data_IF_177919292769
#
_entry.id   IF_177919292769
#
_cell.length_a   1.000
_cell.length_b   1.000
_cell.length_c   1.000
_cell.angle_alpha   90.00
_cell.angle_beta   90.00
_cell.angle_gamma   90.00
#
_symmetry.space_group_name_H-M   'P 1'
#
loop_
_entity.id
_entity.type
_entity.pdbx_description
1 polymer ?
#
# COMPACT_ATOMS: atom_id res chain seq x y z
N UNK A 1 24.89 8.62 16.99
CA UNK A 1 24.86 8.63 18.80
C UNK A 1 23.86 7.90 18.75
N UNK A 2 23.61 6.78 19.19
CA UNK A 2 22.99 5.81 19.65
C UNK A 2 22.08 6.22 21.14
N UNK A 3 20.91 6.94 21.10
CA UNK A 3 20.34 7.38 22.58
C UNK A 3 19.61 6.37 23.20
N UNK A 4 20.04 5.85 24.03
CA UNK A 4 19.63 5.06 24.92
C UNK A 4 18.26 5.61 26.06
N UNK A 5 17.10 5.40 25.31
CA UNK A 5 16.10 5.80 26.66
C UNK A 5 15.79 4.84 27.65
N UNK A 6 16.52 5.17 28.95
CA UNK A 6 16.07 4.71 30.53
C UNK A 6 14.52 4.79 30.55
N UNK A 7 13.56 3.90 30.63
CA UNK A 7 12.53 4.41 30.94
C UNK A 7 12.20 3.63 32.56
N UNK A 8 12.38 5.07 33.68
CA UNK A 8 12.47 4.73 35.04
C UNK A 8 10.79 4.49 35.43
N UNK A 9 10.48 3.31 35.58
CA UNK A 9 8.87 3.32 36.02
C UNK A 9 9.67 3.58 38.11
N UNK A 10 9.10 4.48 38.41
CA UNK A 10 8.96 5.09 39.54
C UNK A 10 7.77 4.37 40.04
N UNK A 11 8.12 3.32 40.87
CA UNK A 11 6.71 2.71 41.67
C UNK A 11 6.47 3.78 42.79
N UNK A 12 5.66 4.69 42.61
CA UNK A 12 5.10 5.61 43.60
C UNK A 12 4.17 4.64 44.67
N UNK A 13 4.22 4.25 45.08
CA UNK A 13 3.76 3.07 46.57
C UNK A 13 3.59 4.17 47.67
N UNK A 14 2.35 5.21 47.38
CA UNK A 14 2.22 6.07 48.47
C UNK A 14 0.42 5.74 48.35
N UNK A 15 -0.16 5.29 49.18
CA UNK A 15 -1.18 4.86 49.52
C UNK A 15 -2.04 6.70 49.38
N UNK A 16 -3.29 6.71 48.74
CA UNK A 16 -4.53 8.20 48.62
C UNK A 16 -3.94 8.73 47.23
N UNK A 17 -5.65 8.39 46.95
CA UNK A 17 -5.54 8.58 45.52
C UNK A 17 -4.92 7.93 44.23
N UNK A 18 -5.49 6.93 43.43
CA UNK A 18 -5.18 6.35 42.43
C UNK A 18 -5.74 7.24 41.40
N UNK A 19 -5.16 8.36 41.32
CA UNK A 19 -5.41 9.07 39.79
C UNK A 19 -4.77 8.57 38.60
N UNK A 20 -6.06 8.30 37.93
CA UNK A 20 -5.69 7.41 36.78
C UNK A 20 -4.45 7.96 35.95
N UNK A 21 -3.05 6.92 35.35
CA UNK A 21 -1.82 7.23 35.25
C UNK A 21 -1.91 7.22 33.45
N UNK A 22 -1.23 8.20 32.79
CA UNK A 22 -1.09 8.10 31.59
C UNK A 22 0.16 7.78 31.12
N UNK A 23 0.43 7.40 29.79
CA UNK A 23 1.37 7.12 29.36
C UNK A 23 1.63 8.06 28.28
N UNK A 24 3.03 9.07 28.25
CA UNK A 24 3.22 10.18 27.52
C UNK A 24 4.02 9.76 26.59
N UNK A 25 4.50 9.89 25.51
CA UNK A 25 5.14 9.74 24.19
C UNK A 25 5.79 11.14 23.84
N UNK A 26 6.68 11.33 24.26
CA UNK A 26 7.20 13.43 23.16
C UNK A 26 7.73 12.51 21.86
N UNK A 27 7.67 13.43 21.00
CA UNK A 27 8.13 13.35 19.65
C UNK A 27 8.78 14.74 19.05
N UNK A 28 9.93 14.37 18.37
CA UNK A 28 10.36 15.34 17.72
C UNK A 28 10.06 16.83 16.89
N UNK A 29 8.83 16.13 16.14
CA UNK A 29 8.16 17.33 15.81
C UNK A 29 7.38 18.13 16.55
N UNK A 30 7.38 18.01 18.10
CA UNK A 30 6.47 18.79 19.26
C UNK A 30 5.34 17.79 19.13
N UNK A 31 4.94 16.62 18.25
CA UNK A 31 3.17 16.03 18.60
C UNK A 31 3.58 15.24 19.65
N UNK A 32 2.52 14.82 20.37
CA UNK A 32 2.50 14.19 21.30
C UNK A 32 1.53 12.91 21.31
N UNK A 33 1.65 11.44 21.91
CA UNK A 33 0.96 10.31 22.01
C UNK A 33 0.79 10.25 23.60
N UNK A 34 -0.60 10.13 23.92
CA UNK A 34 -1.26 10.22 25.26
C UNK A 34 -2.12 8.90 25.33
N UNK A 35 -1.54 7.86 25.94
CA UNK A 35 -2.64 6.95 26.28
C UNK A 35 -3.10 6.50 27.97
N UNK A 36 -3.90 6.19 28.21
CA UNK A 36 -4.11 5.59 29.93
C UNK A 36 -3.21 4.48 29.69
N UNK A 37 -2.73 4.80 30.52
CA UNK A 37 -1.85 3.20 31.95
C UNK A 37 -2.93 2.23 31.71
N UNK A 38 -4.01 2.42 32.12
CA UNK A 38 -4.62 1.15 32.20
C UNK A 38 -5.74 0.25 30.77
N UNK A 39 -5.34 1.07 29.85
CA UNK A 39 -5.23 0.38 28.31
C UNK A 39 -3.73 0.23 27.94
N UNK A 40 -2.51 -0.05 28.22
CA UNK A 40 -1.47 -0.31 27.78
C UNK A 40 -1.13 -1.89 28.50
N UNK A 41 -1.23 -2.75 27.72
CA UNK A 41 -0.72 -4.06 28.16
C UNK A 41 0.98 -4.27 28.09
N UNK A 42 1.68 -3.77 27.26
CA UNK A 42 3.16 -3.64 27.15
C UNK A 42 3.95 -2.29 26.04
N UNK A 43 4.68 -1.97 26.27
CA UNK A 43 5.43 -1.26 25.66
C UNK A 43 6.82 -2.04 25.51
N UNK A 44 7.18 -2.09 23.98
CA UNK A 44 8.37 -3.05 23.16
C UNK A 44 9.00 -1.85 22.36
N UNK A 45 10.28 -1.79 22.52
CA UNK A 45 11.28 -1.61 21.40
C UNK A 45 11.50 -2.09 20.49
N UNK A 46 11.16 -2.44 19.20
CA UNK A 46 11.94 -2.97 18.52
C UNK A 46 12.84 -2.23 17.82
N UNK A 47 13.46 -2.75 16.43
CA UNK A 47 14.43 -2.55 15.57
C UNK A 47 13.48 -1.65 14.80
N UNK A 48 13.44 -0.53 13.91
CA UNK A 48 12.94 -0.13 12.70
C UNK A 48 13.36 -0.69 11.63
N UNK A 49 12.19 -1.79 11.17
CA UNK A 49 11.83 -2.19 10.07
C UNK A 49 11.68 -0.85 8.75
N UNK A 50 12.57 -1.02 7.19
CA UNK A 50 12.78 -0.10 6.47
C UNK A 50 11.04 -0.44 5.67
N UNK A 51 10.52 -1.45 6.39
CA UNK A 51 9.70 -1.50 5.42
C UNK A 51 8.10 -0.85 6.62
N UNK A 52 8.69 -0.38 7.82
CA UNK A 52 7.67 0.17 8.63
C UNK A 52 6.97 1.36 8.07
N UNK A 53 7.79 2.23 7.39
CA UNK A 53 6.92 3.36 7.17
C UNK A 53 6.35 3.15 5.82
N UNK A 54 6.28 2.62 5.35
CA UNK A 54 5.36 1.93 3.57
C UNK A 54 3.95 1.34 4.45
N UNK A 55 3.75 0.01 5.88
CA UNK A 55 2.87 -0.56 6.14
C UNK A 55 1.23 0.14 6.60
N UNK A 56 0.38 0.00 5.87
CA UNK A 56 -0.61 0.60 6.32
C UNK A 56 -1.82 0.46 4.64
N UNK A 57 -2.68 0.95 4.42
CA UNK A 57 -4.07 1.51 4.06
C UNK A 57 -3.80 2.97 3.72
N UNK A 58 -3.73 3.00 2.01
CA UNK A 58 -3.62 4.11 1.60
C UNK A 58 -5.06 4.58 0.43
N UNK A 59 -5.86 5.15 0.78
CA UNK A 59 -6.55 6.01 -0.38
C UNK A 59 -6.58 6.68 -1.13
N UNK A 60 -6.67 6.83 -2.49
CA UNK A 60 -6.63 7.58 -3.64
C UNK A 60 -7.12 7.31 -5.34
N UNK A 61 -6.55 7.85 -5.84
CA UNK A 61 -7.17 7.37 -7.32
C UNK A 61 -6.04 6.67 -8.05
N UNK A 62 -6.38 5.88 -8.59
CA UNK A 62 -5.49 4.82 -9.35
C UNK A 62 -5.96 5.42 -11.06
N UNK A 63 -4.62 5.57 -11.54
CA UNK A 63 -4.76 5.64 -12.90
C UNK A 63 -4.22 5.04 -14.16
N UNK A 64 -4.34 4.48 -14.83
CA UNK A 64 -3.89 3.45 -16.25
C UNK A 64 -3.64 4.97 -17.73
N UNK A 65 -2.60 4.32 -18.02
CA UNK A 65 -2.30 4.74 -19.34
C UNK A 65 -1.56 3.83 -19.89
N UNK A 66 -2.63 3.57 -21.13
CA UNK A 66 -2.92 1.88 -21.81
C UNK A 66 -1.53 2.96 -23.19
N UNK A 67 -1.02 1.95 -23.42
CA UNK A 67 -0.21 2.41 -25.20
C UNK A 67 0.82 3.50 -25.15
N UNK A 68 1.08 4.55 -23.74
CA UNK A 68 1.13 5.68 -23.83
C UNK A 68 0.31 6.42 -24.50
N UNK A 69 -1.32 6.44 -25.02
CA UNK A 69 -2.04 7.09 -25.55
C UNK A 69 -3.38 7.48 -25.36
N UNK A 70 -4.08 5.94 -24.29
CA UNK A 70 -5.11 6.94 -23.73
C UNK A 70 -4.95 6.39 -22.04
N UNK A 71 -5.65 7.13 -21.63
CA UNK A 71 -5.47 7.85 -19.79
C UNK A 71 -6.46 7.55 -19.65
N UNK A 72 -6.96 6.64 -18.58
CA UNK A 72 -8.18 6.62 -17.45
C UNK A 72 -7.99 6.66 -15.81
N UNK A 73 -8.64 7.35 -15.42
CA UNK A 73 -9.12 7.43 -13.40
C UNK A 73 -10.27 6.81 -13.26
N UNK A 74 -9.51 6.20 -12.18
CA UNK A 74 -10.80 5.03 -11.48
C UNK A 74 -12.03 5.79 -11.25
N UNK A 75 -13.44 5.25 -11.48
CA UNK A 75 -14.01 5.85 -11.04
C UNK A 75 -14.69 6.47 -9.58
N UNK A 76 -14.16 5.85 -8.94
CA UNK A 76 -13.58 6.40 -7.20
C UNK A 76 -12.51 6.71 -6.70
N UNK A 77 -11.86 6.68 -5.66
CA UNK A 77 -11.17 6.56 -4.96
C UNK A 77 -10.85 5.11 -3.85
N UNK A 78 -9.83 4.64 -4.83
CA UNK A 78 -9.35 2.64 -3.75
C UNK A 78 -8.52 3.21 -3.44
N UNK A 79 -8.61 1.54 -2.22
CA UNK A 79 -7.57 1.66 -0.97
C UNK A 79 -7.02 0.55 -1.36
N UNK A 80 -5.42 1.31 -1.36
CA UNK A 80 -4.46 0.18 -1.75
C UNK A 80 -3.77 -0.39 -0.21
N UNK A 81 -2.94 -1.72 0.26
CA UNK A 81 -2.83 -1.65 1.58
C UNK A 81 -1.26 -2.68 0.90
N UNK A 82 -0.52 -2.38 2.13
CA UNK A 82 1.10 -2.35 2.07
C UNK A 82 1.44 -3.22 3.38
N UNK A 83 2.09 -4.85 3.57
CA UNK A 83 1.37 -5.68 4.68
C UNK A 83 2.96 -6.04 4.63
N UNK A 84 3.65 -6.20 5.92
CA UNK A 84 5.24 -5.97 6.42
C UNK A 84 5.61 -7.98 6.30
N UNK A 85 6.67 -8.30 5.76
CA UNK A 85 6.66 -9.97 5.60
C UNK A 85 7.53 -10.62 6.77
N UNK A 86 8.07 -9.37 7.48
CA UNK A 86 9.04 -9.85 8.69
C UNK A 86 10.66 -10.25 8.14
N UNK A 87 10.34 -10.46 7.08
CA UNK A 87 11.94 -11.07 6.26
C UNK A 87 13.01 -9.46 5.48
N UNK A 88 11.80 -8.20 5.73
CA UNK A 88 12.26 -7.17 4.83
C UNK A 88 12.06 -6.71 3.51
N UNK A 89 11.27 -7.80 3.36
CA UNK A 89 10.14 -6.98 1.90
C UNK A 89 8.48 -7.10 2.49
N UNK A 90 7.96 -6.40 1.61
CA UNK A 90 6.13 -6.11 1.53
C UNK A 90 5.79 -6.61 0.55
N UNK A 91 4.36 -7.26 0.74
CA UNK A 91 3.19 -7.22 -0.26
C UNK A 91 2.45 -5.88 -0.14
N UNK A 92 1.87 -5.87 -1.45
CA UNK A 92 1.03 -4.78 -2.34
C UNK A 92 0.05 -5.25 -2.61
N UNK A 93 -1.37 -5.37 -2.09
CA UNK A 93 -2.83 -6.01 -2.15
C UNK A 93 -3.25 -4.56 -2.96
N UNK A 94 -3.62 -4.93 -4.56
CA UNK A 94 -4.58 -4.03 -5.11
C UNK A 94 -5.57 -4.18 -5.24
N UNK A 95 -6.88 -3.37 -4.12
CA UNK A 95 -8.55 -3.78 -4.80
C UNK A 95 -8.90 -3.77 -6.08
N UNK A 96 -10.23 -4.38 -5.97
CA UNK A 96 -10.70 -4.09 -7.11
C UNK A 96 -11.02 -2.80 -7.96
N UNK A 97 -10.44 -2.19 -8.70
CA UNK A 97 -10.58 -1.19 -9.59
C UNK A 97 -11.86 -1.07 -10.31
N UNK A 98 -12.48 -0.02 -10.61
CA UNK A 98 -13.58 0.37 -11.56
C UNK A 98 -13.01 1.75 -12.67
N UNK A 99 -12.82 1.61 -13.56
CA UNK A 99 -12.79 2.45 -14.67
C UNK A 99 -14.39 2.94 -15.66
N UNK A 100 -14.73 3.68 -15.24
CA UNK A 100 -16.34 3.83 -16.19
C UNK A 100 -15.84 4.81 -17.74
N UNK A 101 -16.57 4.50 -18.44
CA UNK A 101 -16.36 5.75 -19.91
C UNK A 101 -15.14 5.20 -20.44
N UNK A 102 -14.33 4.13 -20.82
CA UNK A 102 -13.47 3.76 -21.68
C UNK A 102 -14.02 3.42 -22.86
N UNK A 103 -12.94 3.57 -23.74
CA UNK A 103 -12.95 2.98 -24.69
C UNK A 103 -14.11 1.67 -25.68
N UNK A 104 -13.78 0.44 -23.78
CA UNK A 104 -14.63 -0.52 -24.25
C UNK A 104 -15.54 -0.55 -23.21
N UNK A 105 -16.45 0.72 -22.98
CA UNK A 105 -17.02 0.31 -21.76
C UNK A 105 -16.85 0.69 -20.24
N UNK A 106 -17.30 0.01 -19.49
CA UNK A 106 -16.83 -0.12 -18.08
C UNK A 106 -15.74 -1.34 -18.06
N UNK A 107 -14.42 -1.02 -17.23
CA UNK A 107 -13.68 -2.36 -17.01
C UNK A 107 -13.12 -2.10 -15.64
N UNK A 108 -13.83 -3.27 -15.23
CA UNK A 108 -12.94 -3.84 -13.67
C UNK A 108 -11.96 -4.43 -13.63
N UNK A 109 -10.99 -3.96 -12.81
CA UNK A 109 -10.12 -4.85 -12.67
C UNK A 109 -10.02 -5.50 -11.36
N UNK A 110 -10.02 -6.95 -10.95
CA UNK A 110 -10.33 -7.58 -9.93
C UNK A 110 -9.13 -7.53 -9.07
N UNK A 111 -9.57 -7.77 -7.58
CA UNK A 111 -8.07 -7.62 -6.35
C UNK A 111 -7.24 -8.37 -6.73
N UNK A 112 -5.64 -8.20 -6.93
CA UNK A 112 -4.62 -9.37 -6.66
C UNK A 112 -3.48 -8.71 -6.12
N UNK A 113 -3.03 -9.65 -5.69
CA UNK A 113 -1.61 -9.22 -5.03
C UNK A 113 -0.53 -9.22 -5.39
N UNK A 114 0.53 -8.60 -4.98
CA UNK A 114 2.15 -9.07 -5.28
C UNK A 114 2.75 -9.03 -4.04
N UNK A 115 3.29 -10.15 -3.81
CA UNK A 115 4.05 -11.04 -2.92
C UNK A 115 5.50 -10.66 -2.60
N UNK A 116 5.74 -10.19 -1.85
CA UNK A 116 7.45 -10.72 -1.45
C UNK A 116 8.36 -9.72 -2.49
N UNK A 117 7.96 -8.36 -2.10
CA UNK A 117 8.50 -7.29 -2.87
C UNK A 117 9.99 -6.77 -2.04
N UNK A 118 11.07 -6.72 -2.44
CA UNK A 118 12.41 -6.99 -1.90
C UNK A 118 12.72 -4.76 -1.64
N UNK A 119 13.18 -4.70 -1.42
CA UNK A 119 13.38 -3.24 -1.06
C UNK A 119 15.42 -2.79 -1.53
N UNK A 120 15.00 -1.63 -2.77
CA UNK A 120 16.37 -1.47 -3.38
C UNK A 120 16.92 0.01 -2.60
N UNK A 121 17.89 -0.37 -1.97
CA UNK A 121 18.21 1.28 -1.05
C UNK A 121 18.45 2.13 -2.29
N UNK A 122 19.27 1.89 -3.66
CA UNK A 122 19.63 2.89 -4.27
C UNK A 122 18.65 4.03 -4.90
N UNK A 123 17.45 2.87 -4.55
CA UNK A 123 16.65 4.08 -5.63
C UNK A 123 15.43 4.23 -4.60
N UNK A 124 15.51 3.38 -3.11
CA UNK A 124 14.92 4.10 -1.94
C UNK A 124 13.51 3.72 -2.05
N UNK A 125 12.92 2.57 -2.71
CA UNK A 125 11.81 2.28 -3.18
C UNK A 125 11.81 0.50 -2.94
N UNK A 126 10.29 -0.32 -3.07
CA UNK A 126 10.29 -1.71 -3.24
C UNK A 126 9.78 -1.32 -4.66
N UNK A 127 10.96 -3.06 -5.15
CA UNK A 127 10.70 -2.37 -6.48
C UNK A 127 10.98 -4.36 -7.08
N UNK A 128 10.16 -4.95 -7.94
CA UNK A 128 10.01 -6.32 -8.34
C UNK A 128 9.37 -6.11 -9.54
N UNK A 129 10.04 -7.10 -10.57
CA UNK A 129 9.78 -7.59 -11.45
C UNK A 129 8.90 -8.86 -11.44
N UNK A 130 7.73 -9.27 -11.77
CA UNK A 130 6.79 -10.03 -11.36
C UNK A 130 6.35 -11.02 -12.18
N UNK A 131 6.28 -10.70 -13.57
CA UNK A 131 6.45 -12.47 -14.48
C UNK A 131 6.04 -13.80 -13.75
N UNK A 132 7.41 -14.23 -12.83
CA UNK A 132 7.45 -15.53 -12.78
C UNK A 132 6.36 -15.40 -11.71
N UNK A 133 5.54 -14.85 -10.99
CA UNK A 133 4.76 -15.00 -9.48
C UNK A 133 3.65 -15.46 -10.41
N UNK A 134 3.40 -15.76 -11.65
CA UNK A 134 2.21 -16.12 -12.00
C UNK A 134 1.14 -15.47 -11.02
N UNK A 135 0.89 -14.21 -11.06
CA UNK A 135 -0.44 -13.99 -10.14
C UNK A 135 -1.62 -13.09 -11.32
N UNK A 136 -2.57 -13.99 -10.44
CA UNK A 136 -4.12 -14.27 -11.37
C UNK A 136 -4.73 -12.66 -11.22
N UNK A 137 -5.78 -12.24 -11.57
CA UNK A 137 -6.20 -11.75 -11.59
C UNK A 137 -7.53 -11.51 -12.74
N UNK A 138 -9.10 -11.15 -12.56
CA UNK A 138 -10.10 -11.30 -13.23
C UNK A 138 -9.93 -9.63 -13.61
N UNK A 139 -10.70 -9.79 -14.76
CA UNK A 139 -11.20 -8.59 -15.91
C UNK A 139 -12.37 -8.56 -16.42
N UNK A 140 -13.37 -7.75 -16.30
CA UNK A 140 -14.37 -7.77 -16.55
C UNK A 140 -14.60 -6.67 -17.43
N UNK A 141 -15.52 -6.49 -18.69
CA UNK A 141 -15.91 -5.70 -19.49
C UNK A 141 -17.29 -5.26 -19.58
N UNK A 142 -17.93 -4.02 -19.02
CA UNK A 142 -19.31 -4.15 -19.15
C UNK A 142 -19.81 -2.47 -20.40
N UNK A 143 -20.72 -2.82 -21.17
CA UNK A 143 -21.56 -1.73 -21.95
C UNK A 143 -21.78 -0.92 -21.12
N UNK A 144 -22.36 0.01 -21.87
CA UNK A 144 -22.95 1.52 -21.87
C UNK A 144 -24.26 1.12 -21.08
N UNK A 145 -25.10 -0.32 -20.96
CA UNK A 145 -26.43 -0.68 -20.67
C UNK A 145 -26.20 -1.31 -19.73
N UNK A 146 -24.80 -1.60 -18.94
CA UNK A 146 -24.67 -2.10 -17.62
C UNK A 146 -24.19 -3.94 -17.99
N UNK A 147 -24.37 -3.98 -19.10
CA UNK A 147 -24.22 -5.70 -19.23
C UNK A 147 -22.78 -6.32 -19.40
N UNK A 148 -22.23 -7.48 -18.87
CA UNK A 148 -21.10 -7.90 -18.86
C UNK A 148 -21.14 -8.37 -20.36
N UNK A 149 -19.97 -8.10 -20.98
CA UNK A 149 -19.59 -7.99 -22.37
C UNK A 149 -18.30 -9.06 -22.49
N UNK A 150 -17.18 -8.89 -21.25
CA UNK A 150 -16.23 -10.32 -21.10
C UNK A 150 -16.47 -10.04 -19.78
N UNK A 151 -15.73 -11.13 -19.47
CA UNK A 151 -15.30 -11.79 -18.23
C UNK A 151 -14.13 -13.21 -17.79
N UNK A 152 -12.86 -12.90 -17.48
CA UNK A 152 -12.17 -13.43 -17.85
C UNK A 152 -10.96 -12.98 -16.82
N UNK A 153 -10.06 -14.15 -16.74
CA UNK A 153 -9.09 -14.46 -15.65
C UNK A 153 -7.92 -14.41 -16.77
N UNK A 154 -6.78 -13.73 -15.98
CA UNK A 154 -5.26 -13.51 -16.67
C UNK A 154 -4.32 -13.82 -15.50
N UNK A 155 -3.45 -13.93 -16.20
CA UNK A 155 -1.77 -13.80 -15.37
C UNK A 155 -1.16 -12.87 -15.92
N UNK A 156 -0.63 -11.82 -14.58
CA UNK A 156 0.76 -10.98 -15.47
C UNK A 156 1.94 -12.08 -15.38
N UNK A 157 2.15 -12.31 -16.77
CA UNK A 157 2.84 -13.58 -17.21
C UNK A 157 3.60 -12.87 -17.87
N UNK A 158 4.10 -11.33 -18.08
CA UNK A 158 4.95 -10.76 -19.35
C UNK A 158 5.87 -9.83 -18.44
N UNK A 159 7.04 -9.69 -19.63
CA UNK A 159 8.46 -9.01 -19.24
C UNK A 159 8.14 -7.47 -18.91
N UNK A 160 7.14 -7.23 -19.09
CA UNK A 160 6.45 -5.41 -18.25
C UNK A 160 6.32 -5.60 -17.26
N UNK A 161 5.35 -7.00 -16.68
CA UNK A 161 4.86 -6.38 -15.22
C UNK A 161 6.08 -6.43 -14.27
N UNK A 162 6.29 -5.37 -13.92
CA UNK A 162 7.19 -4.55 -12.85
C UNK A 162 6.47 -3.55 -11.80
N UNK A 163 6.78 -3.75 -10.80
CA UNK A 163 6.01 -2.62 -9.54
C UNK A 163 7.13 -2.18 -9.14
N UNK A 164 7.02 -0.48 -8.92
CA UNK A 164 7.85 0.05 -7.54
C UNK A 164 7.10 1.05 -6.85
N UNK A 165 7.30 0.63 -5.57
CA UNK A 165 6.25 1.62 -4.73
C UNK A 165 7.51 2.31 -4.08
N UNK A 166 6.98 3.82 -3.65
CA UNK A 166 7.79 4.52 -2.86
C UNK A 166 6.92 5.33 -1.77
N UNK A 167 7.67 6.36 -1.08
CA UNK A 167 7.18 7.17 -0.37
C UNK A 167 7.33 8.45 -0.72
N UNK A 168 6.90 9.67 -1.11
CA UNK A 168 6.90 11.11 -1.50
C UNK A 168 7.22 11.81 -0.55
N UNK A 169 7.86 12.91 -0.56
CA UNK A 169 8.32 13.76 0.68
C UNK A 169 7.27 13.81 1.69
N UNK A 170 5.92 14.52 1.17
CA UNK A 170 4.91 14.34 2.04
C UNK A 170 4.25 13.05 3.11
N UNK A 171 4.90 12.18 2.68
CA UNK A 171 4.36 10.61 2.92
C UNK A 171 3.09 9.94 2.27
N UNK A 172 3.27 10.28 1.29
CA UNK A 172 1.97 9.52 0.06
C UNK A 172 2.40 8.53 -0.35
N UNK A 173 2.02 7.14 -0.35
CA UNK A 173 2.19 5.88 -1.31
C UNK A 173 2.60 6.22 -2.64
N UNK A 174 3.38 6.33 -3.56
CA UNK A 174 3.36 5.87 -5.45
C UNK A 174 3.82 4.71 -5.02
N UNK A 175 3.15 4.66 -6.47
CA UNK A 175 2.94 3.20 -6.97
C UNK A 175 3.18 3.44 -8.27
N UNK A 176 4.37 2.92 -9.37
CA UNK A 176 4.23 2.69 -10.70
C UNK A 176 4.17 1.13 -11.14
N UNK A 177 3.00 0.26 -11.67
CA UNK A 177 2.91 -0.70 -12.28
C UNK A 177 2.44 -0.63 -13.87
N UNK A 178 3.98 -1.40 -13.50
CA UNK A 178 3.79 -1.91 -15.31
C UNK A 178 3.46 -3.01 -15.99
N UNK A 179 1.99 -3.24 -16.62
CA UNK A 179 1.88 -4.48 -17.16
C UNK A 179 1.04 -4.93 -18.44
N UNK A 180 0.94 -5.94 -19.05
CA UNK A 180 0.25 -6.59 -19.80
C UNK A 180 -0.36 -7.60 -19.69
N UNK A 181 -1.70 -7.50 -20.10
CA UNK A 181 -2.27 -8.74 -20.11
C UNK A 181 -2.36 -9.56 -21.74
N UNK A 182 -2.40 -10.71 -21.26
CA UNK A 182 -2.83 -11.81 -22.53
C UNK A 182 -2.03 -11.63 -23.54
N UNK A 183 -2.62 -11.23 -25.47
CA UNK A 183 -2.06 -11.17 -26.09
C UNK A 183 -2.17 -9.36 -26.59
N UNK A 184 -2.31 -8.65 -25.47
CA UNK A 184 -2.72 -7.21 -25.57
C UNK A 184 -1.15 -6.71 -26.52
N UNK A 185 -1.12 -6.16 -27.62
CA UNK A 185 0.44 -5.73 -27.89
C UNK A 185 0.46 -4.24 -27.35
N UNK A 186 -0.11 -3.80 -26.60
CA UNK A 186 0.08 -2.25 -25.75
C UNK A 186 0.74 -3.09 -24.54
N UNK A 187 1.44 -2.50 -24.21
CA UNK A 187 1.90 -2.37 -22.44
C UNK A 187 0.79 -1.16 -21.55
N UNK A 188 0.24 -1.53 -20.51
CA UNK A 188 -0.71 -0.95 -19.50
C UNK A 188 0.39 0.01 -18.37
N UNK A 189 0.45 1.37 -18.18
CA UNK A 189 1.19 1.79 -17.21
C UNK A 189 0.40 2.53 -15.97
N UNK A 190 0.15 1.79 -14.95
CA UNK A 190 -0.70 2.01 -13.80
C UNK A 190 0.04 2.94 -12.96
N UNK A 191 -0.62 4.10 -12.05
CA UNK A 191 -0.34 4.94 -11.39
C UNK A 191 -0.90 5.07 -10.53
N UNK A 192 -0.22 5.07 -9.04
CA UNK A 192 -1.67 5.41 -7.32
C UNK A 192 -0.77 5.81 -6.90
N UNK A 193 -1.28 7.11 -6.27
CA UNK A 193 -0.94 8.57 -5.06
C UNK A 193 -2.33 8.03 -4.00
N UNK A 194 -1.40 7.80 -3.02
CA UNK A 194 -2.71 7.72 -2.19
C UNK A 194 -2.06 8.15 -0.41
N UNK A 195 -2.79 9.03 -0.05
CA UNK A 195 -2.72 9.12 1.66
C UNK A 195 -3.08 8.08 2.87
N UNK A 196 -1.80 7.96 3.37
CA UNK A 196 -2.40 6.50 4.46
C UNK A 196 -3.75 7.04 5.16
N UNK A 197 -4.41 6.25 5.57
CA UNK A 197 -5.73 6.24 6.34
C UNK A 197 -5.56 5.95 7.86
#
# INVERSE_FOLDING_TARGET
MKKFFTLVIVSLLSAMAVQAQKVVINKKDGSKVVVLAKDVQDVKFAPASIADPFIGRYKGADKVKIGGMFSYTSADEVTYEITDNEDGTINLIVPEVTYAKTLMGTLILGTYTISNIPYNAEKKAFIKAYKEDNIKFRFITKDDSGNTTRDQEYTFDKDACKVVIALSDDGKLTINNTYQMGSMPMVIYGTFVGARQ
#
